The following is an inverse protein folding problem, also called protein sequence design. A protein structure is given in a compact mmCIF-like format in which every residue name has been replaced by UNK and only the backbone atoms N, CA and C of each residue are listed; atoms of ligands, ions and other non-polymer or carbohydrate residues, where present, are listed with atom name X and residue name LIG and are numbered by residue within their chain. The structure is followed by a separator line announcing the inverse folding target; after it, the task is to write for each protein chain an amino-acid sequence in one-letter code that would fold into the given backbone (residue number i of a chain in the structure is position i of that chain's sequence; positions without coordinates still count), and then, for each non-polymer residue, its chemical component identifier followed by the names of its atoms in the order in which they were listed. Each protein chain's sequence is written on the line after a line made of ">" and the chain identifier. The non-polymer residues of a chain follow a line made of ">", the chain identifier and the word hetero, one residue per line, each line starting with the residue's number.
data_IF_266265346825
#
_entry.id   IF_266265346825
#
_cell.length_a   1.000
_cell.length_b   1.000
_cell.length_c   1.000
_cell.angle_alpha   90.00
_cell.angle_beta   90.00
_cell.angle_gamma   90.00
#
_symmetry.space_group_name_H-M   'P 1'
#
loop_
_entity.id
_entity.type
_entity.pdbx_description
1 polymer ?
#
# COMPACT_ATOMS: atom_id res chain seq x y z
N UNK A 1 53.60 -5.96 -35.15
CA UNK A 1 52.57 -5.10 -35.65
C UNK A 1 51.34 -5.42 -35.54
N UNK A 2 50.83 -7.21 -35.80
CA UNK A 2 49.73 -7.57 -35.94
C UNK A 2 49.05 -7.97 -34.27
N UNK A 3 50.09 -8.51 -33.55
CA UNK A 3 49.63 -8.41 -31.84
C UNK A 3 49.36 -7.70 -31.39
N UNK A 4 50.24 -6.21 -31.69
CA UNK A 4 49.26 -4.72 -30.77
C UNK A 4 48.38 -4.79 -31.58
N UNK A 5 47.85 -4.74 -32.51
CA UNK A 5 46.57 -4.44 -33.14
C UNK A 5 45.57 -5.39 -32.14
N UNK A 6 45.66 -6.40 -32.45
CA UNK A 6 44.75 -7.44 -31.59
C UNK A 6 44.57 -7.27 -30.18
N UNK A 7 45.52 -6.89 -29.46
CA UNK A 7 45.47 -6.96 -27.80
C UNK A 7 44.29 -5.51 -28.16
N UNK A 8 44.80 -4.06 -28.64
CA UNK A 8 44.11 -3.55 -28.82
C UNK A 8 42.60 -3.52 -29.45
N UNK A 9 42.07 -4.28 -29.89
CA UNK A 9 41.30 -4.65 -30.21
C UNK A 9 40.28 -5.61 -29.43
N UNK A 10 41.00 -6.36 -28.46
CA UNK A 10 40.84 -7.37 -27.71
C UNK A 10 40.30 -6.32 -26.10
N UNK A 11 40.97 -5.33 -25.89
CA UNK A 11 40.85 -4.44 -24.59
C UNK A 11 39.66 -3.50 -25.25
N UNK A 12 39.35 -2.94 -26.39
CA UNK A 12 38.68 -2.63 -26.91
C UNK A 12 36.83 -3.21 -27.10
N UNK A 13 36.95 -4.27 -27.20
CA UNK A 13 35.76 -5.59 -26.59
C UNK A 13 35.54 -5.40 -25.75
N UNK A 14 36.19 -5.34 -24.57
CA UNK A 14 36.21 -5.50 -22.98
C UNK A 14 35.67 -4.55 -22.45
N UNK A 15 35.74 -2.91 -23.02
CA UNK A 15 34.86 -1.76 -22.20
C UNK A 15 33.97 -1.87 -21.85
N UNK A 16 32.48 -2.77 -22.66
CA UNK A 16 31.09 -2.75 -22.54
C UNK A 16 31.07 -3.42 -21.46
N UNK A 17 32.00 -4.39 -20.75
CA UNK A 17 31.47 -5.58 -19.33
C UNK A 17 31.80 -4.39 -18.28
N UNK A 18 32.74 -3.44 -18.14
CA UNK A 18 33.10 -2.50 -17.09
C UNK A 18 31.79 -1.52 -17.02
N UNK A 19 31.50 -1.30 -17.90
CA UNK A 19 30.01 -0.54 -17.87
C UNK A 19 28.91 -0.99 -16.99
N UNK A 20 28.91 -0.94 -15.85
CA UNK A 20 27.85 -1.24 -14.42
C UNK A 20 26.66 -0.12 -15.83
N UNK A 21 25.65 -1.29 -15.64
CA UNK A 21 24.59 -0.36 -16.42
C UNK A 21 24.46 1.05 -15.10
N UNK A 22 23.81 1.78 -16.05
CA UNK A 22 23.49 2.99 -14.80
C UNK A 22 21.96 2.64 -15.10
N UNK A 23 21.20 1.54 -14.14
CA UNK A 23 20.18 1.06 -13.48
C UNK A 23 19.95 2.16 -13.16
N UNK A 24 18.67 2.84 -13.80
CA UNK A 24 18.13 3.59 -13.24
C UNK A 24 16.92 3.54 -11.79
N UNK A 25 17.74 3.03 -10.83
CA UNK A 25 17.01 2.85 -9.46
C UNK A 25 15.82 3.55 -9.34
N UNK A 26 14.42 2.92 -9.78
CA UNK A 26 12.92 3.16 -9.44
C UNK A 26 13.38 4.08 -7.89
N UNK A 27 12.69 5.23 -8.32
CA UNK A 27 12.91 6.40 -7.20
C UNK A 27 11.76 6.07 -5.90
N UNK A 28 10.72 5.22 -6.32
CA UNK A 28 9.57 3.97 -6.11
C UNK A 28 9.75 2.82 -5.52
N UNK A 29 9.95 2.48 -4.06
CA UNK A 29 10.23 1.37 -3.56
C UNK A 29 9.39 -0.10 -4.24
N UNK A 30 8.51 0.04 -5.50
CA UNK A 30 7.76 -0.39 -6.07
C UNK A 30 7.89 -0.83 -7.55
N UNK A 31 8.05 -1.98 -8.14
CA UNK A 31 8.59 -2.34 -9.29
C UNK A 31 6.83 -2.58 -10.32
N UNK A 32 5.73 -2.71 -9.46
CA UNK A 32 4.80 -3.29 -10.25
C UNK A 32 3.58 -2.09 -9.85
N UNK A 33 2.60 -1.66 -10.79
CA UNK A 33 1.32 -1.25 -10.05
C UNK A 33 1.22 -2.04 -8.79
N UNK A 34 0.86 -3.05 -9.29
CA UNK A 34 0.35 -4.21 -7.83
C UNK A 34 0.90 -3.50 -6.73
N UNK A 35 1.95 -3.94 -6.74
CA UNK A 35 2.97 -3.53 -5.39
C UNK A 35 2.59 -2.32 -4.91
N UNK A 36 2.34 -1.32 -5.33
CA UNK A 36 2.11 0.23 -5.68
C UNK A 36 0.60 0.42 -4.64
N UNK A 37 -0.26 -0.47 -5.00
CA UNK A 37 -1.33 -0.50 -4.76
C UNK A 37 -1.75 -1.55 -3.38
N UNK A 38 -1.07 -1.94 -3.40
CA UNK A 38 -1.29 -2.95 -2.41
C UNK A 38 -0.69 -2.26 -0.94
N UNK A 39 0.76 -1.01 -1.00
CA UNK A 39 1.24 -0.57 0.00
C UNK A 39 0.66 0.72 0.11
N UNK A 40 -0.31 1.07 -0.83
CA UNK A 40 -1.21 1.98 -0.34
C UNK A 40 -2.33 1.88 0.09
N UNK A 41 -3.16 0.70 -0.04
CA UNK A 41 -4.26 -0.22 0.99
C UNK A 41 -3.75 -0.37 2.09
N UNK A 42 -2.06 -1.12 2.40
CA UNK A 42 -1.84 -1.04 3.84
C UNK A 42 -1.40 0.09 4.38
N UNK A 43 -0.82 1.12 3.98
CA UNK A 43 -0.70 1.96 4.53
C UNK A 43 -2.40 3.14 5.21
N UNK A 44 -2.97 2.96 4.36
CA UNK A 44 -4.67 3.23 4.77
C UNK A 44 -5.13 2.31 6.17
N UNK A 45 -4.71 0.63 5.60
CA UNK A 45 -5.67 -0.21 6.84
C UNK A 45 -4.22 0.32 7.86
N UNK A 46 -3.33 0.45 7.76
CA UNK A 46 -2.54 1.15 9.06
C UNK A 46 -2.92 2.26 10.15
N UNK A 47 -3.59 3.37 9.45
CA UNK A 47 -4.41 4.32 10.07
C UNK A 47 -5.77 3.74 10.11
N UNK A 48 -6.34 3.14 9.56
CA UNK A 48 -8.04 3.45 10.09
C UNK A 48 -7.71 2.39 11.13
N UNK A 49 -6.62 0.94 11.44
CA UNK A 49 -6.91 0.41 13.06
C UNK A 49 -6.75 1.49 13.98
N UNK A 50 -6.00 2.33 13.51
CA UNK A 50 -5.45 3.36 14.72
C UNK A 50 -6.71 5.23 14.84
N UNK A 51 -7.51 4.74 13.69
CA UNK A 51 -8.63 5.68 13.99
C UNK A 51 -10.00 5.19 14.45
N UNK A 52 -10.47 3.94 14.00
CA UNK A 52 -11.52 3.42 13.92
C UNK A 52 -11.91 3.56 15.81
N UNK A 53 -10.61 2.90 16.49
CA UNK A 53 -10.82 2.73 17.64
C UNK A 53 -11.48 4.23 18.33
N UNK A 54 -10.67 5.56 18.07
CA UNK A 54 -10.76 6.70 18.36
C UNK A 54 -12.18 7.37 18.04
N UNK A 55 -12.91 6.65 16.93
CA UNK A 55 -13.90 7.09 15.82
C UNK A 55 -15.13 6.43 17.05
N UNK A 56 -14.93 5.35 17.21
CA UNK A 56 -16.01 4.07 18.41
C UNK A 56 -16.23 4.86 19.35
N UNK A 57 -15.39 5.58 19.84
CA UNK A 57 -14.72 5.88 21.51
C UNK A 57 -15.52 7.64 21.51
N UNK A 58 -15.60 8.45 20.00
CA UNK A 58 -16.39 9.67 20.53
C UNK A 58 -18.13 9.07 20.08
N UNK A 59 -18.35 8.22 19.13
CA UNK A 59 -19.21 7.68 18.85
C UNK A 59 -20.30 6.84 20.12
N UNK A 60 -19.50 6.48 21.20
CA UNK A 60 -19.60 5.75 22.84
C UNK A 60 -19.82 6.96 23.58
N UNK A 61 -19.43 7.68 23.44
CA UNK A 61 -19.16 9.32 24.34
C UNK A 61 -20.62 10.14 24.15
N UNK A 62 -20.70 10.40 22.70
CA UNK A 62 -22.42 10.84 22.35
C UNK A 62 -23.50 10.02 22.91
N UNK A 63 -23.43 8.58 22.89
CA UNK A 63 -24.45 7.89 23.46
C UNK A 63 -24.49 7.85 24.72
N UNK A 64 -23.34 7.64 25.43
CA UNK A 64 -23.30 8.28 26.94
C UNK A 64 -23.45 9.45 27.35
N UNK A 65 -23.46 10.49 26.77
CA UNK A 65 -23.99 11.87 27.14
C UNK A 65 -24.93 12.59 26.88
N UNK A 66 -25.74 11.47 26.13
CA UNK A 66 -26.88 11.92 25.42
C UNK A 66 -28.39 12.24 26.52
N UNK A 67 -28.15 11.69 27.35
CA UNK A 67 -29.37 11.98 28.57
C UNK A 67 -30.40 11.86 27.88
N UNK A 68 -31.00 11.11 27.36
CA UNK A 68 -32.27 11.14 26.49
C UNK A 68 -32.51 11.63 25.55
N UNK A 69 -31.60 12.70 24.74
CA UNK A 69 -31.68 13.69 23.83
C UNK A 69 -31.88 12.67 22.28
N UNK A 70 -32.76 12.44 21.67
CA UNK A 70 -32.81 11.45 20.55
C UNK A 70 -32.13 12.04 19.68
N UNK A 71 -31.37 12.96 19.18
CA UNK A 71 -30.45 13.53 18.60
C UNK A 71 -29.09 13.34 18.79
N UNK A 72 -28.52 13.12 19.87
CA UNK A 72 -27.34 13.03 20.65
C UNK A 72 -27.23 11.25 20.48
N UNK A 73 -27.99 10.27 20.79
CA UNK A 73 -28.39 8.76 20.41
C UNK A 73 -28.30 8.89 19.05
N UNK A 74 -29.16 9.31 18.21
CA UNK A 74 -28.51 9.03 16.44
C UNK A 74 -27.34 9.37 16.02
N UNK A 75 -26.96 10.65 16.51
CA UNK A 75 -25.45 11.02 15.86
C UNK A 75 -24.58 9.63 16.77
N UNK A 76 -24.31 9.44 17.68
CA UNK A 76 -23.59 8.59 18.19
C UNK A 76 -23.98 7.23 17.80
N UNK A 77 -24.99 6.56 17.54
CA UNK A 77 -25.06 5.22 16.60
C UNK A 77 -24.93 5.66 15.09
N UNK A 78 -24.41 6.58 14.46
CA UNK A 78 -23.99 7.08 12.85
C UNK A 78 -22.68 6.99 12.85
N UNK A 79 -22.27 7.64 14.22
CA UNK A 79 -20.53 7.06 14.46
C UNK A 79 -20.06 5.86 13.88
N UNK A 80 -20.82 5.20 15.08
CA UNK A 80 -20.14 3.44 15.18
C UNK A 80 -20.21 3.19 14.29
N UNK A 81 -21.86 3.05 13.37
CA UNK A 81 -22.28 2.59 12.34
C UNK A 81 -21.18 2.54 10.96
N UNK A 82 -20.88 4.49 11.06
CA UNK A 82 -20.22 4.59 9.85
C UNK A 82 -18.58 3.89 10.29
N UNK A 83 -17.92 4.22 11.47
CA UNK A 83 -16.22 3.60 11.73
C UNK A 83 -16.26 1.79 11.76
N UNK A 84 -17.23 1.31 11.86
CA UNK A 84 -17.58 -0.26 11.62
C UNK A 84 -18.37 -0.36 9.78
N UNK A 85 -18.75 0.31 9.42
CA UNK A 85 -18.55 0.11 7.71
C UNK A 85 -17.18 0.27 6.86
N UNK A 86 -16.49 1.40 7.05
CA UNK A 86 -15.52 2.11 6.69
C UNK A 86 -14.56 0.67 7.07
N UNK A 87 -14.04 -0.09 7.93
CA UNK A 87 -13.26 -1.29 9.17
C UNK A 87 -14.05 -2.37 8.15
N UNK A 88 -15.00 -2.61 7.47
CA UNK A 88 -15.79 -3.55 6.65
C UNK A 88 -15.19 -3.50 5.54
N UNK A 89 -15.11 -2.22 4.54
CA UNK A 89 -14.53 -2.11 3.45
C UNK A 89 -12.87 -2.02 3.34
N UNK A 90 -12.43 -1.53 4.00
CA UNK A 90 -10.69 -2.36 4.27
C UNK A 90 -10.48 -3.43 4.68
N UNK A 91 -11.12 -4.02 5.12
CA UNK A 91 -10.73 -5.46 4.69
C UNK A 91 -11.53 -6.08 3.98
N UNK A 92 -12.43 -5.70 3.00
CA UNK A 92 -12.49 -6.57 2.36
C UNK A 92 -12.05 -6.26 0.77
N UNK A 93 -11.46 -4.39 0.80
CA UNK A 93 -10.36 -4.52 -0.12
C UNK A 93 -9.24 -5.48 -0.23
N UNK A 94 -8.71 -5.69 0.87
CA UNK A 94 -7.24 -6.72 0.78
C UNK A 94 -7.64 -7.78 0.50
N UNK A 95 -8.90 -8.43 1.01
CA UNK A 95 -9.96 -10.07 0.70
C UNK A 95 -9.65 -9.80 -0.81
N UNK A 96 -10.33 -8.69 -1.63
CA UNK A 96 -10.49 -8.93 -3.21
C UNK A 96 -8.81 -9.13 -3.75
N UNK A 97 -8.30 -8.18 -3.53
CA UNK A 97 -6.34 -8.26 -3.89
C UNK A 97 -6.20 -9.64 -3.99
N UNK A 98 -6.29 -10.21 -2.77
CA UNK A 98 -5.94 -11.38 -2.44
C UNK A 98 -6.35 -12.87 -3.22
N UNK A 99 -7.56 -12.43 -3.16
CA UNK A 99 -8.68 -13.26 -4.57
C UNK A 99 -7.79 -13.02 -5.79
N UNK A 100 -7.91 -11.48 -6.31
CA UNK A 100 -7.20 -11.48 -7.44
C UNK A 100 -5.88 -11.91 -7.56
N UNK A 101 -4.84 -11.81 -6.73
CA UNK A 101 -3.75 -12.66 -6.53
C UNK A 101 -3.84 -13.91 -6.96
N UNK A 102 -4.37 -14.66 -6.30
CA UNK A 102 -4.57 -15.98 -6.09
C UNK A 102 -5.74 -16.45 -7.26
N UNK A 103 -6.03 -15.51 -8.23
CA UNK A 103 -7.11 -16.23 -9.22
C UNK A 103 -6.23 -16.21 -10.63
N UNK A 104 -5.10 -14.71 -10.18
CA UNK A 104 -4.67 -14.41 -11.71
C UNK A 104 -3.24 -15.46 -12.04
N UNK A 105 -2.58 -16.15 -10.50
CA UNK A 105 -1.94 -16.77 -10.41
C UNK A 105 -0.10 -16.15 -10.41
N UNK A 106 -0.66 -14.76 -10.30
CA UNK A 106 0.98 -14.28 -10.13
C UNK A 106 1.27 -14.38 -9.24
N UNK A 107 1.95 -15.29 -9.14
CA UNK A 107 3.50 -14.73 -7.54
C UNK A 107 4.25 -13.99 -7.77
#
# INVERSE_FOLDING_TARGET
>A
MKKIFLTLILTLLCLPLLTSAIEFQNPLEYETFDELVTAIISFIFKIAVVVTPLMVMIGAFFLLTAAGDPKKVGTGKTIISYALIGLVIIMLARALIYMIERVIGVK
#
